data_IF_057967368960
#
_entry.id   IF_057967368960
#
_cell.length_a   1.000
_cell.length_b   1.000
_cell.length_c   1.000
_cell.angle_alpha   90.00
_cell.angle_beta   90.00
_cell.angle_gamma   90.00
#
_symmetry.space_group_name_H-M   'P 1'
#
loop_
_entity.id
_entity.type
_entity.pdbx_description
1 polymer ?
#
# COMPACT_ATOMS: atom_id res chain seq x y z
N UNK A 1 -46.91 -34.20 36.78
CA UNK A 1 -46.81 -34.38 38.21
C UNK A 1 -45.05 -33.97 38.73
N UNK A 2 -44.82 -33.41 39.17
CA UNK A 2 -45.00 -32.22 40.34
C UNK A 2 -44.52 -32.72 41.39
N UNK A 3 -44.12 -31.84 41.92
CA UNK A 3 -43.23 -31.67 43.81
C UNK A 3 -41.46 -32.04 43.65
N UNK A 4 -40.61 -31.22 44.00
CA UNK A 4 -40.77 -30.56 45.08
C UNK A 4 -40.20 -31.28 46.60
N UNK A 5 -38.87 -30.93 47.18
CA UNK A 5 -38.85 -30.72 48.55
C UNK A 5 -37.27 -30.33 48.30
N UNK A 6 -36.76 -29.17 48.79
CA UNK A 6 -36.55 -27.78 49.84
C UNK A 6 -36.36 -27.77 51.10
N UNK A 7 -35.18 -27.94 51.55
CA UNK A 7 -34.74 -27.20 52.98
C UNK A 7 -33.14 -27.19 53.02
N UNK A 8 -32.86 -25.64 53.06
CA UNK A 8 -33.15 -24.45 53.84
C UNK A 8 -31.96 -24.56 55.13
N UNK A 9 -31.64 -22.86 55.51
CA UNK A 9 -30.98 -22.68 56.12
C UNK A 9 -29.92 -23.14 56.76
N UNK A 10 -29.17 -22.40 57.70
CA UNK A 10 -28.94 -21.05 58.14
C UNK A 10 -27.96 -20.11 58.19
N UNK A 11 -28.58 -18.29 57.94
CA UNK A 11 -27.52 -17.32 58.37
C UNK A 11 -27.69 -17.25 58.85
N UNK A 12 -26.07 -16.19 59.26
CA UNK A 12 -26.31 -14.84 60.52
C UNK A 12 -25.39 -14.16 59.94
N UNK A 13 -26.08 -12.82 60.23
CA UNK A 13 -25.25 -11.39 59.97
C UNK A 13 -24.46 -11.24 61.22
N UNK A 14 -23.52 -10.34 61.27
CA UNK A 14 -23.22 -8.98 62.13
C UNK A 14 -22.42 -7.74 61.55
N UNK A 15 -22.69 -6.39 62.02
CA UNK A 15 -22.00 -5.34 61.77
C UNK A 15 -21.40 -4.72 61.59
N UNK A 16 -20.82 -3.35 62.03
CA UNK A 16 -19.44 -2.13 63.04
C UNK A 16 -18.65 -2.77 63.58
N UNK A 17 -17.93 -2.23 63.41
CA UNK A 17 -17.11 -0.70 63.39
C UNK A 17 -16.23 -0.34 64.08
N UNK A 18 -15.32 0.57 64.20
CA UNK A 18 -15.62 1.96 63.65
C UNK A 18 -14.03 2.97 63.74
N UNK A 19 -13.69 3.65 62.43
CA UNK A 19 -12.92 4.82 62.46
C UNK A 19 -11.39 4.76 62.93
N UNK A 20 -10.30 5.31 62.04
CA UNK A 20 -9.26 5.75 62.41
C UNK A 20 -8.53 7.11 60.99
N UNK A 21 -8.29 8.05 61.38
CA UNK A 21 -7.97 8.93 60.33
C UNK A 21 -6.86 10.16 59.66
N UNK A 22 -6.92 9.92 58.51
CA UNK A 22 -6.23 11.12 57.67
C UNK A 22 -4.51 11.66 57.68
N UNK A 23 -4.06 11.58 57.04
CA UNK A 23 -3.20 12.99 56.17
C UNK A 23 -2.41 12.16 54.78
N UNK A 24 -2.66 12.74 53.74
CA UNK A 24 -1.84 13.16 52.65
C UNK A 24 -2.30 13.82 51.78
N UNK A 25 -2.52 14.91 51.20
CA UNK A 25 -3.54 15.45 50.08
C UNK A 25 -2.27 16.71 49.50
N UNK A 26 -1.45 16.63 48.71
CA UNK A 26 -0.64 17.52 48.05
C UNK A 26 0.18 17.01 46.97
N UNK A 27 -0.37 17.40 45.81
CA UNK A 27 0.67 17.73 44.61
C UNK A 27 -0.33 17.57 42.91
N UNK A 28 -1.50 18.14 43.23
CA UNK A 28 -2.31 18.60 42.21
C UNK A 28 -2.63 20.24 41.88
N UNK A 29 -1.86 20.27 41.19
CA UNK A 29 -1.69 22.37 40.35
C UNK A 29 -0.85 23.02 40.48
N UNK A 30 -0.33 22.48 38.96
CA UNK A 30 0.86 23.58 38.54
C UNK A 30 1.50 23.02 36.88
N UNK A 31 0.96 23.22 35.93
CA UNK A 31 1.59 22.91 34.67
C UNK A 31 0.48 23.18 33.39
N UNK A 32 -0.35 23.94 33.81
CA UNK A 32 -1.24 24.24 32.72
C UNK A 32 -0.98 25.42 31.84
N UNK A 33 0.15 25.50 31.22
CA UNK A 33 1.32 26.53 30.18
C UNK A 33 1.63 26.31 29.14
N UNK A 34 1.49 25.13 28.02
CA UNK A 34 1.47 25.12 26.79
C UNK A 34 0.92 24.20 25.69
N UNK A 35 -0.24 24.55 26.10
CA UNK A 35 -1.35 23.86 25.37
C UNK A 35 -2.28 24.67 24.32
N UNK A 36 -1.24 25.49 23.23
CA UNK A 36 -2.59 26.71 22.59
C UNK A 36 -2.01 26.36 21.12
N UNK A 37 -2.69 25.23 19.96
CA UNK A 37 -2.51 25.52 19.14
C UNK A 37 -3.07 24.01 18.49
N UNK A 38 -3.95 23.17 18.96
CA UNK A 38 -4.85 21.79 18.70
C UNK A 38 -6.14 22.01 18.51
N UNK A 39 -6.83 23.15 18.05
CA UNK A 39 -8.18 23.04 17.25
C UNK A 39 -8.17 22.77 16.16
N UNK A 40 -7.92 22.22 15.63
CA UNK A 40 -7.94 21.53 13.88
C UNK A 40 -8.11 20.48 13.47
N UNK A 41 -8.33 19.23 14.86
CA UNK A 41 -9.05 18.11 14.28
C UNK A 41 -10.25 18.01 15.11
N UNK A 42 -11.24 18.17 14.24
CA UNK A 42 -12.48 17.99 13.91
C UNK A 42 -12.74 16.48 13.73
N UNK A 43 -12.98 15.46 14.34
CA UNK A 43 -13.65 14.22 14.14
C UNK A 43 -14.18 13.80 12.66
N UNK A 44 -13.65 12.89 11.72
CA UNK A 44 -13.89 12.68 10.65
C UNK A 44 -13.89 10.78 10.74
N UNK A 45 -14.50 10.25 11.10
CA UNK A 45 -14.68 8.65 11.37
C UNK A 45 -14.00 7.95 10.18
N UNK A 46 -12.95 8.09 9.87
CA UNK A 46 -12.31 7.34 8.50
C UNK A 46 -11.26 7.13 9.16
N UNK A 47 -10.49 6.50 10.19
CA UNK A 47 -9.05 6.50 9.98
C UNK A 47 -8.17 6.06 8.74
N UNK A 48 -8.24 5.40 7.64
CA UNK A 48 -8.00 5.06 6.18
C UNK A 48 -7.37 6.37 5.65
N UNK A 49 -8.24 7.13 5.50
CA UNK A 49 -7.72 8.87 4.84
C UNK A 49 -6.70 9.51 5.58
N UNK A 50 -6.94 9.19 7.56
CA UNK A 50 -5.74 9.73 8.39
C UNK A 50 -4.00 9.37 7.93
N UNK A 51 -4.32 8.30 7.68
CA UNK A 51 -3.17 7.37 7.43
C UNK A 51 -2.47 7.84 5.70
N UNK A 52 -3.31 8.01 4.61
CA UNK A 52 -3.30 8.21 3.30
C UNK A 52 -2.60 9.89 3.58
N UNK A 53 -3.72 10.46 4.41
CA UNK A 53 -3.30 12.01 4.12
C UNK A 53 -1.71 12.42 4.82
N UNK A 54 -1.48 11.22 6.05
CA UNK A 54 -0.04 11.16 6.49
C UNK A 54 1.19 10.52 5.78
N UNK A 55 1.12 9.57 4.66
CA UNK A 55 2.22 9.23 4.08
C UNK A 55 2.34 9.95 2.93
N UNK A 56 1.63 10.63 2.28
CA UNK A 56 1.53 11.42 1.48
C UNK A 56 2.06 13.03 1.78
N UNK A 57 1.84 13.28 3.22
CA UNK A 57 2.73 14.88 3.61
C UNK A 57 4.01 14.21 4.09
N UNK A 58 4.57 12.78 4.49
CA UNK A 58 5.87 12.33 5.05
C UNK A 58 6.62 12.24 4.10
N UNK A 59 5.84 11.61 3.10
CA UNK A 59 7.11 11.91 1.39
C UNK A 59 6.97 12.89 0.71
N UNK A 60 6.05 14.06 0.92
CA UNK A 60 6.08 15.01 0.59
C UNK A 60 7.12 16.01 1.08
N UNK A 61 7.41 16.08 2.81
CA UNK A 61 8.24 16.71 3.45
C UNK A 61 9.25 16.69 3.27
N UNK A 62 9.54 14.80 2.92
CA UNK A 62 11.35 14.34 3.29
C UNK A 62 11.77 14.28 1.51
N UNK A 63 10.94 14.54 0.38
CA UNK A 63 11.28 15.83 -0.34
C UNK A 63 11.93 16.95 -0.48
N UNK A 64 10.61 17.44 0.46
CA UNK A 64 10.99 19.63 0.60
C UNK A 64 12.22 19.83 1.29
N UNK A 65 12.39 18.84 2.42
CA UNK A 65 13.23 19.05 3.43
C UNK A 65 14.86 18.85 2.95
N UNK A 66 15.14 17.88 1.96
CA UNK A 66 16.62 17.86 1.41
C UNK A 66 16.78 19.02 0.35
N UNK A 67 16.03 20.12 0.39
CA UNK A 67 16.19 21.31 0.02
C UNK A 67 17.31 22.03 0.59
N UNK A 68 17.20 22.43 2.08
CA UNK A 68 17.66 23.01 2.96
C UNK A 68 19.34 21.93 3.51
N UNK A 69 20.12 22.29 3.47
CA UNK A 69 21.41 21.62 3.20
C UNK A 69 22.27 20.74 5.01
N UNK A 70 21.42 20.73 5.89
CA UNK A 70 21.38 20.40 6.94
C UNK A 70 20.32 19.37 7.87
N UNK A 71 20.43 18.31 7.41
CA UNK A 71 20.45 16.86 8.72
C UNK A 71 21.09 16.05 8.12
N UNK A 72 22.13 15.71 9.14
CA UNK A 72 22.77 14.14 9.36
C UNK A 72 21.60 13.64 9.63
N UNK A 73 21.43 12.45 8.51
CA UNK A 73 20.78 10.79 9.06
C UNK A 73 21.33 10.07 8.37
N UNK A 74 20.83 8.76 9.06
CA UNK A 74 21.80 7.28 8.26
C UNK A 74 20.98 6.72 7.57
N UNK A 75 20.33 7.36 6.50
CA UNK A 75 19.64 6.66 5.24
C UNK A 75 19.69 7.12 4.52
N UNK A 76 21.07 6.54 3.13
CA UNK A 76 21.41 6.54 2.22
C UNK A 76 20.10 6.47 1.32
N UNK A 77 19.14 7.25 0.60
CA UNK A 77 18.24 6.52 -0.38
C UNK A 77 19.13 6.66 -1.54
N UNK A 78 18.90 5.68 -2.60
CA UNK A 78 19.71 4.95 -4.01
C UNK A 78 19.62 6.29 -4.44
N UNK A 79 20.63 6.56 -5.27
CA UNK A 79 20.07 7.72 -6.56
C UNK A 79 18.79 7.07 -7.30
N UNK A 80 19.25 5.97 -7.40
CA UNK A 80 18.00 4.83 -9.08
C UNK A 80 16.91 5.76 -7.89
N UNK A 81 16.42 5.78 -6.45
CA UNK A 81 15.10 5.99 -5.91
C UNK A 81 14.46 7.45 -6.34
N UNK A 82 15.72 7.83 -6.62
CA UNK A 82 15.36 9.67 -6.77
C UNK A 82 13.98 9.64 -8.19
N UNK A 83 13.12 10.92 -7.70
CA UNK A 83 12.47 11.24 -9.11
C UNK A 83 12.36 12.61 -9.46
N UNK A 84 11.75 13.41 -10.27
CA UNK A 84 11.79 14.60 -10.62
C UNK A 84 11.36 15.83 -8.99
N UNK A 85 11.86 16.39 -9.23
CA UNK A 85 11.35 17.74 -8.40
C UNK A 85 9.58 17.82 -8.88
N UNK A 86 8.65 18.15 -7.69
CA UNK A 86 7.64 18.25 -8.33
C UNK A 86 7.47 19.84 -7.84
N UNK A 87 6.27 20.17 -9.14
CA UNK A 87 6.44 21.98 -8.96
C UNK A 87 6.17 22.46 -8.04
N UNK A 88 5.88 23.60 -7.68
CA UNK A 88 5.08 24.06 -6.87
C UNK A 88 3.59 24.30 -6.79
N UNK A 89 3.25 23.97 -7.55
CA UNK A 89 1.37 23.79 -8.01
C UNK A 89 1.34 22.55 -7.26
N UNK A 90 1.91 21.85 -7.13
CA UNK A 90 1.82 20.69 -6.33
C UNK A 90 1.17 19.12 -7.15
N UNK A 91 2.09 19.00 -7.88
CA UNK A 91 1.45 18.30 -8.97
C UNK A 91 2.63 18.79 -10.42
N UNK A 92 3.62 17.73 -10.92
CA UNK A 92 3.90 17.28 -12.20
C UNK A 92 2.63 16.76 -13.24
N UNK A 93 2.73 17.25 -14.40
CA UNK A 93 2.31 16.61 -15.86
C UNK A 93 3.19 16.35 -16.66
N UNK A 94 3.56 15.75 -17.27
CA UNK A 94 5.41 15.10 -18.16
C UNK A 94 3.97 14.33 -19.63
N UNK A 95 4.62 14.32 -20.55
CA UNK A 95 4.20 13.27 -21.73
C UNK A 95 5.08 12.25 -21.96
N UNK A 96 4.85 10.73 -21.33
CA UNK A 96 5.62 9.89 -21.67
C UNK A 96 6.05 9.62 -23.42
N UNK A 97 4.56 9.76 -24.26
CA UNK A 97 4.62 9.18 -25.85
C UNK A 97 3.32 9.25 -26.21
N UNK A 98 2.95 9.70 -27.71
CA UNK A 98 2.02 9.74 -28.37
C UNK A 98 0.34 10.31 -27.24
N UNK A 99 0.65 11.56 -26.85
CA UNK A 99 -0.58 11.82 -26.28
C UNK A 99 -0.83 10.93 -24.90
N UNK A 100 0.09 9.77 -24.42
CA UNK A 100 -0.03 9.45 -22.79
C UNK A 100 0.60 10.74 -22.24
N UNK A 101 0.26 10.88 -21.15
CA UNK A 101 1.05 11.96 -19.84
C UNK A 101 1.17 11.07 -18.51
N UNK A 102 1.94 11.51 -17.82
CA UNK A 102 2.07 10.86 -16.08
C UNK A 102 2.06 11.85 -15.34
N UNK A 103 1.21 11.70 -14.33
CA UNK A 103 0.23 12.99 -13.23
C UNK A 103 1.27 12.45 -12.31
N UNK A 104 1.73 12.98 -11.28
CA UNK A 104 2.39 13.18 -10.13
C UNK A 104 2.49 14.34 -8.88
N UNK A 105 2.16 13.55 -7.65
CA UNK A 105 2.74 14.88 -6.57
C UNK A 105 3.46 14.51 -5.66
N UNK A 106 4.52 13.21 -6.02
CA UNK A 106 5.92 13.07 -5.71
C UNK A 106 5.47 11.51 -4.86
N UNK A 107 4.03 11.38 -4.49
CA UNK A 107 4.19 9.56 -3.60
C UNK A 107 2.95 8.94 -5.00
N UNK A 108 2.65 9.63 -5.10
CA UNK A 108 1.68 8.80 -6.29
C UNK A 108 1.70 9.41 -7.89
N UNK A 109 1.51 7.89 -8.53
CA UNK A 109 1.76 8.15 -10.09
C UNK A 109 0.86 7.56 -10.64
N UNK A 110 0.33 8.53 -11.81
CA UNK A 110 -0.77 8.16 -12.49
C UNK A 110 -1.12 7.99 -13.80
N UNK A 111 -1.83 7.85 -15.15
CA UNK A 111 -1.70 8.04 -16.26
C UNK A 111 -3.02 8.62 -16.65
N UNK A 112 -3.16 9.45 -17.72
CA UNK A 112 -4.23 9.28 -18.93
C UNK A 112 -3.91 9.46 -20.53
N UNK A 113 -4.69 9.06 -21.22
CA UNK A 113 -4.75 9.13 -22.28
C UNK A 113 -5.63 10.28 -23.35
N UNK A 114 -5.09 11.23 -23.78
CA UNK A 114 -5.47 11.77 -24.78
C UNK A 114 -5.73 11.38 -26.13
N UNK A 115 -6.94 11.54 -26.55
CA UNK A 115 -7.60 11.30 -27.91
C UNK A 115 -8.31 11.94 -28.60
N UNK A 116 -8.52 12.03 -29.94
CA UNK A 116 -9.36 12.99 -30.80
C UNK A 116 -10.82 12.89 -30.74
N UNK A 117 -11.37 12.08 -29.39
CA UNK A 117 -12.70 11.72 -29.24
C UNK A 117 -12.99 12.14 -27.37
N UNK A 118 -11.96 12.50 -27.14
CA UNK A 118 -12.00 12.37 -25.20
C UNK A 118 -10.64 12.24 -25.14
N UNK A 119 -10.53 11.95 -23.17
CA UNK A 119 -9.72 11.50 -22.44
C UNK A 119 -10.17 10.18 -21.88
N UNK A 120 -8.83 9.76 -21.93
CA UNK A 120 -9.08 8.26 -20.87
C UNK A 120 -8.02 8.80 -19.82
N UNK A 121 -8.86 8.30 -18.65
CA UNK A 121 -7.77 8.54 -17.16
C UNK A 121 -7.84 7.35 -16.85
N UNK A 122 -6.53 6.78 -16.07
CA UNK A 122 -6.33 5.17 -15.22
C UNK A 122 -6.29 5.79 -13.86
N UNK A 123 -7.08 5.76 -12.67
CA UNK A 123 -7.46 5.67 -11.61
C UNK A 123 -7.49 7.03 -10.90
N UNK A 124 -7.54 7.58 -9.71
CA UNK A 124 -8.15 8.79 -8.92
C UNK A 124 -7.36 9.24 -7.56
N UNK A 125 -6.15 9.53 -7.69
CA UNK A 125 -5.53 9.14 -6.24
C UNK A 125 -5.39 10.35 -5.45
N UNK A 126 -5.93 9.89 -4.14
CA UNK A 126 -6.88 10.75 -3.28
C UNK A 126 -6.03 12.36 -3.26
N UNK A 127 -4.62 12.30 -3.36
CA UNK A 127 -3.33 13.05 -3.15
C UNK A 127 -3.12 14.22 -4.23
N UNK A 128 -3.38 13.97 -5.47
CA UNK A 128 -3.54 14.38 -6.46
C UNK A 128 -4.89 15.10 -6.64
N UNK A 129 -5.83 14.22 -6.77
CA UNK A 129 -7.22 14.69 -6.58
C UNK A 129 -7.53 15.99 -7.91
N UNK A 130 -8.14 16.88 -7.52
CA UNK A 130 -9.05 17.60 -8.19
C UNK A 130 -7.70 18.29 -9.31
N UNK A 131 -6.37 18.15 -8.79
CA UNK A 131 -4.69 18.91 -9.53
C UNK A 131 -4.92 17.78 -10.36
N UNK A 132 -5.38 16.58 -10.86
CA UNK A 132 -5.41 15.59 -12.20
C UNK A 132 -5.98 16.43 -13.05
N UNK A 133 -7.55 16.60 -12.96
CA UNK A 133 -8.24 17.36 -13.87
C UNK A 133 -7.57 19.07 -14.58
N UNK A 134 -6.74 19.24 -13.30
CA UNK A 134 -5.78 20.68 -13.97
C UNK A 134 -5.07 19.93 -14.86
N UNK A 135 -4.27 19.21 -14.37
CA UNK A 135 -2.99 18.18 -15.41
C UNK A 135 -3.67 18.01 -16.88
N UNK A 136 -4.96 17.83 -16.79
CA UNK A 136 -5.28 17.38 -18.61
C UNK A 136 -5.98 18.83 -19.03
N UNK A 137 -6.18 19.84 -18.13
CA UNK A 137 -6.56 20.98 -18.68
C UNK A 137 -5.47 21.55 -19.08
N UNK A 138 -4.32 21.29 -19.00
CA UNK A 138 -2.88 21.78 -18.99
C UNK A 138 -2.56 21.55 -20.38
N UNK A 139 -2.65 20.34 -20.93
CA UNK A 139 -2.87 19.81 -22.21
C UNK A 139 -3.53 19.76 -23.44
N UNK A 140 -4.74 19.44 -22.58
CA UNK A 140 -5.92 19.57 -23.80
C UNK A 140 -7.07 20.00 -22.95
N UNK A 141 -7.96 19.88 -24.11
CA UNK A 141 -9.85 21.03 -23.68
C UNK A 141 -10.75 19.53 -24.20
N UNK A 142 -10.58 18.56 -24.59
CA UNK A 142 -10.69 16.96 -24.60
C UNK A 142 -11.63 16.61 -22.89
N UNK A 143 -13.13 16.20 -23.14
CA UNK A 143 -13.61 15.88 -21.77
C UNK A 143 -13.08 14.66 -21.81
N UNK A 144 -13.13 14.36 -20.31
CA UNK A 144 -12.79 12.81 -19.76
C UNK A 144 -14.24 12.28 -20.48
N UNK A 145 -13.80 10.74 -20.91
CA UNK A 145 -15.22 10.07 -21.25
C UNK A 145 -14.77 8.60 -20.21
N UNK A 146 -13.73 7.74 -20.17
CA UNK A 146 -13.55 6.71 -19.71
C UNK A 146 -12.46 7.20 -18.38
N UNK A 147 -12.61 6.07 -17.50
CA UNK A 147 -12.08 6.17 -16.15
C UNK A 147 -12.14 4.31 -15.94
N UNK A 148 -10.26 4.17 -16.07
CA UNK A 148 -10.42 2.74 -15.49
C UNK A 148 -10.02 2.78 -14.36
N UNK A 149 -10.11 1.76 -13.65
CA UNK A 149 -9.58 1.33 -12.01
C UNK A 149 -8.65 0.09 -12.11
N UNK A 150 -7.56 0.36 -12.25
CA UNK A 150 -6.37 -0.42 -11.79
C UNK A 150 -6.65 -1.44 -10.79
N UNK A 151 -7.15 -1.73 -9.40
CA UNK A 151 -7.83 -2.33 -8.47
C UNK A 151 -8.21 -1.55 -7.64
N UNK A 152 -9.43 -2.43 -6.65
CA UNK A 152 -10.43 -1.58 -5.44
C UNK A 152 -9.56 -0.27 -4.50
N UNK A 153 -8.32 -0.52 -3.82
CA UNK A 153 -8.00 0.21 -3.35
C UNK A 153 -8.39 1.78 -3.57
N UNK A 154 -8.61 2.73 -2.23
CA UNK A 154 -9.08 3.96 -1.88
C UNK A 154 -7.85 4.89 -2.06
N UNK A 155 -6.78 4.20 -1.82
CA UNK A 155 -5.87 5.35 -2.51
C UNK A 155 -4.96 5.99 -3.77
N UNK A 156 -5.93 4.64 -4.31
CA UNK A 156 -5.62 4.40 -6.20
C UNK A 156 -6.97 5.35 -6.58
N UNK A 157 -8.35 4.86 -5.82
CA UNK A 157 -9.34 5.20 -6.89
C UNK A 157 -10.10 6.11 -5.50
N UNK A 158 -9.85 6.39 -4.64
CA UNK A 158 -10.93 7.41 -3.88
C UNK A 158 -11.49 8.42 -4.05
N UNK A 159 -10.84 9.76 -5.38
CA UNK A 159 -11.19 10.63 -5.56
C UNK A 159 -11.57 10.97 -6.72
N UNK A 160 -12.23 9.58 -7.65
CA UNK A 160 -12.86 9.30 -9.19
C UNK A 160 -14.30 9.54 -9.08
N UNK A 161 -14.53 10.37 -8.09
CA UNK A 161 -16.21 11.02 -8.36
C UNK A 161 -16.08 12.82 -8.60
N UNK A 162 -14.88 12.96 -8.57
CA UNK A 162 -14.60 14.36 -9.48
C UNK A 162 -14.56 13.88 -10.69
N UNK A 163 -14.18 12.95 -11.36
CA UNK A 163 -14.38 12.71 -13.23
C UNK A 163 -16.19 13.02 -13.30
N UNK A 164 -16.66 13.00 -14.76
CA UNK A 164 -18.16 13.31 -14.84
C UNK A 164 -18.93 12.27 -14.39
N UNK A 165 -19.95 12.29 -13.94
CA UNK A 165 -21.17 11.22 -13.69
C UNK A 165 -21.50 9.96 -15.05
N UNK A 166 -21.11 10.78 -15.93
CA UNK A 166 -21.61 10.31 -17.69
C UNK A 166 -20.22 9.64 -18.10
N UNK A 167 -19.28 9.49 -17.39
CA UNK A 167 -17.72 9.03 -17.98
C UNK A 167 -18.43 6.79 -17.98
N UNK A 168 -18.45 6.71 -18.75
CA UNK A 168 -18.11 4.53 -19.03
C UNK A 168 -16.54 4.82 -17.32
N UNK A 169 -16.97 3.74 -16.30
CA UNK A 169 -16.23 3.66 -15.60
C UNK A 169 -15.89 1.77 -15.67
N UNK A 170 -14.62 1.63 -15.96
CA UNK A 170 -14.11 -0.17 -16.37
C UNK A 170 -13.19 0.21 -15.29
N UNK A 171 -13.63 -1.19 -14.99
CA UNK A 171 -13.17 -2.04 -13.88
C UNK A 171 -12.97 -3.74 -13.84
N UNK A 172 -12.28 -4.66 -13.60
CA UNK A 172 -12.38 -5.90 -13.50
C UNK A 172 -13.19 -6.79 -12.84
N UNK A 173 -13.79 -7.65 -12.70
CA UNK A 173 -14.84 -8.20 -12.02
C UNK A 173 -14.53 -8.39 -10.59
N UNK A 174 -13.58 -8.72 -9.95
CA UNK A 174 -13.34 -9.10 -8.72
C UNK A 174 -13.31 -7.63 -8.21
N UNK A 175 -12.31 -6.28 -8.55
CA UNK A 175 -12.43 -5.01 -8.65
C UNK A 175 -14.19 -4.18 -8.26
N UNK A 176 -14.80 -4.82 -9.23
CA UNK A 176 -16.18 -4.65 -9.18
C UNK A 176 -16.79 -5.34 -8.33
N UNK A 177 -16.50 -6.51 -8.07
CA UNK A 177 -16.96 -7.38 -6.62
C UNK A 177 -16.73 -6.38 -5.10
N UNK A 178 -15.77 -6.00 -4.97
CA UNK A 178 -15.30 -5.42 -3.92
C UNK A 178 -15.91 -4.16 -3.67
N UNK A 179 -16.14 -3.65 -4.95
CA UNK A 179 -16.21 -1.83 -4.53
C UNK A 179 -18.04 -1.92 -4.31
N UNK A 180 -18.44 -3.16 -4.77
CA UNK A 180 -19.98 -3.61 -4.22
C UNK A 180 -20.65 -4.28 -3.00
N UNK A 181 -19.49 -4.97 -2.44
CA UNK A 181 -19.58 -5.49 -1.46
C UNK A 181 -19.09 -4.45 0.22
N UNK A 182 -18.09 -3.55 -0.30
CA UNK A 182 -17.80 -2.57 0.51
C UNK A 182 -18.75 -1.34 0.66
N UNK A 183 -19.34 -1.33 -0.34
CA UNK A 183 -21.16 -0.22 -0.76
C UNK A 183 -20.35 1.22 -0.49
N UNK A 184 -19.67 1.78 -0.29
CA UNK A 184 -18.94 2.88 -0.15
C UNK A 184 -19.44 3.71 -1.68
N UNK A 185 -20.30 4.78 -1.43
CA UNK A 185 -21.13 5.88 -2.61
C UNK A 185 -20.28 6.28 -2.94
N UNK A 186 -19.06 6.79 -2.14
CA UNK A 186 -18.03 8.10 -2.54
C UNK A 186 -17.04 7.66 -4.55
N UNK A 187 -17.11 6.26 -4.38
CA UNK A 187 -16.34 5.66 -5.51
C UNK A 187 -17.96 5.37 -6.47
N UNK A 188 -17.50 6.03 -7.65
CA UNK A 188 -18.36 5.60 -9.01
C UNK A 188 -18.43 4.19 -8.89
N UNK A 189 -19.41 3.80 -9.21
CA UNK A 189 -19.28 2.18 -9.50
C UNK A 189 -19.17 1.96 -10.72
N UNK A 190 -18.50 0.69 -11.22
CA UNK A 190 -18.47 0.41 -12.68
C UNK A 190 -19.40 0.13 -13.64
N UNK A 191 -19.35 0.81 -14.63
CA UNK A 191 -20.32 1.07 -15.64
C UNK A 191 -20.51 -0.34 -16.46
N UNK A 192 -18.96 -0.63 -16.77
CA UNK A 192 -18.80 -1.78 -17.66
C UNK A 192 -17.52 -2.43 -16.32
N UNK A 193 -17.68 -4.20 -16.66
CA UNK A 193 -16.59 -4.72 -16.64
C UNK A 193 -16.25 -5.91 -17.41
N UNK A 194 -14.64 -6.58 -16.54
CA UNK A 194 -14.66 -7.72 -17.50
C UNK A 194 -13.97 -8.57 -17.19
N UNK A 195 -13.74 -9.56 -17.22
CA UNK A 195 -12.80 -11.22 -16.53
C UNK A 195 -11.32 -11.01 -17.24
N UNK A 196 -11.37 -11.16 -18.20
CA UNK A 196 -9.45 -11.70 -18.15
C UNK A 196 -9.11 -10.68 -19.04
N UNK A 197 -9.53 -9.89 -20.12
CA UNK A 197 -8.70 -9.07 -21.32
C UNK A 197 -9.85 -7.99 -21.49
N UNK A 198 -9.81 -7.15 -21.99
CA UNK A 198 -10.37 -5.83 -22.47
C UNK A 198 -9.71 -5.11 -22.95
N UNK A 199 -10.21 -4.61 -24.65
CA UNK A 199 -9.56 -3.80 -25.53
C UNK A 199 -10.28 -2.22 -25.15
N UNK A 200 -10.05 -1.28 -24.76
CA UNK A 200 -10.37 0.22 -24.14
C UNK A 200 -10.20 0.90 -25.60
N UNK A 201 -10.95 0.93 -26.98
CA UNK A 201 -10.78 1.95 -27.61
C UNK A 201 -11.66 3.55 -27.00
N UNK A 202 -10.74 4.57 -27.86
CA UNK A 202 -11.25 6.07 -27.66
C UNK A 202 -10.66 6.79 -29.01
N UNK A 203 -11.73 6.84 -30.10
CA UNK A 203 -10.68 7.58 -31.52
C UNK A 203 -9.57 6.88 -31.62
N UNK A 204 -8.48 7.32 -31.95
CA UNK A 204 -7.24 7.13 -32.68
C UNK A 204 -6.62 6.38 -31.21
N UNK A 205 -7.02 6.43 -29.79
CA UNK A 205 -6.22 5.74 -29.16
C UNK A 205 -6.63 4.25 -28.64
N UNK A 206 -5.92 3.51 -28.46
CA UNK A 206 -6.11 2.12 -27.42
C UNK A 206 -5.47 1.75 -26.31
N UNK A 207 -5.80 1.70 -25.25
CA UNK A 207 -5.29 0.33 -23.93
C UNK A 207 -5.97 -1.16 -23.85
N UNK A 208 -5.19 -1.78 -23.72
CA UNK A 208 -5.43 -2.94 -23.24
C UNK A 208 -5.04 -3.55 -21.87
N UNK A 209 -6.49 -3.43 -21.37
CA UNK A 209 -6.56 -4.38 -20.33
C UNK A 209 -6.33 -5.74 -20.10
N UNK A 210 -5.76 -6.30 -19.01
CA UNK A 210 -5.32 -7.63 -19.06
C UNK A 210 -5.31 -8.15 -17.06
N UNK A 211 -6.47 -9.07 -17.17
CA UNK A 211 -6.10 -9.76 -15.17
C UNK A 211 -5.11 -11.14 -15.74
N UNK A 212 -4.03 -11.24 -15.25
CA UNK A 212 -3.50 -12.15 -15.19
C UNK A 212 -3.62 -13.76 -14.13
N UNK A 213 -4.47 -13.22 -13.09
CA UNK A 213 -4.56 -13.84 -11.88
C UNK A 213 -4.25 -13.11 -10.56
N UNK A 214 -4.51 -13.51 -9.38
CA UNK A 214 -4.38 -12.91 -8.16
C UNK A 214 -3.09 -12.50 -8.03
N UNK A 215 -2.54 -11.28 -7.97
CA UNK A 215 -1.11 -10.44 -7.35
C UNK A 215 -1.32 -10.26 -6.05
N UNK A 216 -0.88 -8.57 -6.31
CA UNK A 216 -1.76 -7.76 -5.33
C UNK A 216 -2.61 -8.00 -4.53
N UNK A 217 -3.84 -7.73 -5.38
CA UNK A 217 -5.53 -8.32 -4.85
C UNK A 217 -6.04 -8.96 -6.06
N UNK A 218 -7.13 -9.39 -5.74
CA UNK A 218 -8.28 -10.03 -6.52
C UNK A 218 -8.38 -8.68 -7.30
N UNK A 219 -8.05 -8.60 -8.57
CA UNK A 219 -9.09 -7.87 -10.11
C UNK A 219 -7.66 -6.87 -10.48
N UNK A 220 -6.36 -6.91 -9.61
CA UNK A 220 -5.45 -6.11 -9.65
C UNK A 220 -4.93 -6.27 -11.83
N UNK A 221 -4.77 -5.61 -12.41
CA UNK A 221 -4.73 -5.55 -13.65
C UNK A 221 -3.61 -5.23 -13.87
N UNK A 222 -3.19 -5.44 -15.47
CA UNK A 222 -1.97 -4.89 -16.38
C UNK A 222 -2.88 -3.94 -17.36
N UNK A 223 -2.47 -2.91 -17.80
CA UNK A 223 -2.60 -1.93 -18.63
C UNK A 223 -1.57 -1.79 -19.14
N UNK A 224 -2.35 -1.98 -20.29
CA UNK A 224 -0.73 -1.82 -21.68
C UNK A 224 -1.33 -0.73 -22.90
N UNK A 225 -0.40 0.80 -23.05
CA UNK A 225 -0.90 1.49 -23.97
C UNK A 225 0.64 0.86 -25.19
N UNK A 226 -0.22 -0.09 -26.08
CA UNK A 226 0.74 -0.65 -27.56
C UNK A 226 1.46 0.67 -28.03
N UNK A 227 1.10 1.51 -28.46
CA UNK A 227 1.35 2.66 -29.50
C UNK A 227 2.57 3.30 -28.70
N UNK A 228 2.13 3.62 -27.52
CA UNK A 228 3.04 4.16 -26.73
C UNK A 228 4.23 3.35 -26.03
N UNK A 229 3.85 2.17 -26.07
CA UNK A 229 5.22 0.85 -25.52
C UNK A 229 5.18 1.56 -23.67
N UNK A 230 3.79 1.60 -23.36
CA UNK A 230 3.92 2.09 -21.82
C UNK A 230 2.85 0.54 -20.96
N UNK A 231 3.36 0.45 -19.86
CA UNK A 231 2.92 -0.64 -19.21
C UNK A 231 2.31 0.38 -17.65
N UNK A 232 0.99 0.03 -17.14
CA UNK A 232 0.96 0.28 -15.86
C UNK A 232 0.51 -0.34 -15.08
N UNK A 233 1.06 -0.98 -14.31
CA UNK A 233 1.17 -2.32 -13.13
C UNK A 233 1.02 -1.74 -11.83
N UNK A 234 0.04 -1.36 -11.18
CA UNK A 234 0.04 -0.96 -9.89
C UNK A 234 0.11 -2.00 -8.88
N UNK A 235 1.03 -1.26 -7.76
CA UNK A 235 1.67 -2.20 -6.50
C UNK A 235 2.25 -3.52 -6.16
N UNK A 236 2.91 -3.98 -7.74
CA UNK A 236 4.12 -4.91 -7.93
C UNK A 236 4.97 -4.59 -7.90
N UNK A 237 5.22 -3.25 -8.31
CA UNK A 237 6.73 -2.69 -8.34
C UNK A 237 6.80 -1.47 -8.40
N UNK A 238 7.98 -1.01 -7.36
CA UNK A 238 7.98 0.14 -6.65
C UNK A 238 9.52 0.51 -7.23
N UNK A 239 9.47 1.53 -8.19
CA UNK A 239 11.11 1.67 -9.36
C UNK A 239 11.99 2.28 -8.30
N UNK A 240 13.10 2.09 -8.01
CA UNK A 240 14.03 1.68 -7.32
C UNK A 240 13.76 2.11 -5.85
N UNK A 241 12.79 1.23 -5.20
CA UNK A 241 12.51 1.28 -3.86
C UNK A 241 12.10 -0.18 -3.56
N UNK A 242 12.23 -0.59 -2.25
CA UNK A 242 11.78 -2.33 -2.11
C UNK A 242 10.18 -2.11 -1.81
N UNK A 243 9.16 -2.86 -1.70
CA UNK A 243 7.92 -2.80 -1.84
C UNK A 243 7.33 -1.86 -0.70
N UNK A 244 6.14 -1.45 -0.74
CA UNK A 244 5.30 -1.25 0.96
C UNK A 244 5.75 -1.76 1.46
N UNK A 245 5.14 -2.39 2.72
CA UNK A 245 5.04 -3.44 4.08
C UNK A 245 4.77 -4.69 3.34
N UNK A 246 4.73 -5.88 3.72
CA UNK A 246 4.28 -6.98 4.13
C UNK A 246 4.53 -7.34 2.41
N UNK A 247 5.33 -6.81 1.49
CA UNK A 247 5.71 -7.11 -0.03
C UNK A 247 4.01 -6.54 -0.94
N UNK A 248 3.77 -4.97 -0.34
CA UNK A 248 2.97 -4.03 -1.14
C UNK A 248 1.32 -5.12 -0.01
N UNK A 249 1.48 -5.19 0.93
CA UNK A 249 0.35 -5.65 1.50
C UNK A 249 -0.55 -7.16 0.64
N UNK A 250 0.45 -8.13 -0.02
CA UNK A 250 -0.30 -8.67 -1.06
C UNK A 250 -1.23 -9.76 -0.72
N UNK A 251 -2.26 -10.18 -1.34
CA UNK A 251 -3.23 -11.27 -1.30
C UNK A 251 -2.60 -12.29 -1.43
N UNK A 252 -2.11 -12.62 -2.24
CA UNK A 252 -1.11 -13.60 -3.10
C UNK A 252 0.34 -12.98 -3.48
N UNK A 253 0.78 -14.38 -2.32
CA UNK A 253 2.37 -13.31 -3.05
C UNK A 253 2.96 -14.67 -3.69
N UNK A 254 2.81 -15.78 -4.25
CA UNK A 254 3.25 -16.65 -5.26
C UNK A 254 2.83 -15.80 -6.79
N UNK A 255 1.34 -14.83 -6.75
CA UNK A 255 1.04 -14.10 -7.48
C UNK A 255 1.72 -12.97 -7.96
N UNK A 256 1.94 -12.07 -6.94
CA UNK A 256 2.89 -11.04 -6.89
C UNK A 256 4.17 -11.21 -7.33
N UNK A 257 4.94 -12.26 -7.02
CA UNK A 257 6.05 -12.68 -7.57
C UNK A 257 6.24 -13.29 -9.53
N UNK A 258 5.18 -13.92 -9.62
CA UNK A 258 5.00 -14.35 -10.60
C UNK A 258 4.63 -13.15 -11.54
N UNK A 259 4.18 -12.21 -11.07
CA UNK A 259 3.14 -10.93 -11.37
C UNK A 259 4.40 -9.76 -12.04
N UNK A 260 5.89 -10.30 -12.02
CA UNK A 260 7.20 -9.46 -12.70
C UNK A 260 7.08 -10.55 -13.78
N UNK A 261 7.23 -11.60 -14.17
CA UNK A 261 7.82 -12.08 -15.23
C UNK A 261 6.31 -11.88 -16.34
N UNK A 262 5.26 -11.88 -15.74
CA UNK A 262 4.09 -11.47 -16.73
C UNK A 262 4.04 -9.99 -17.36
N UNK A 263 4.62 -9.30 -16.54
CA UNK A 263 4.91 -7.85 -17.31
C UNK A 263 6.37 -7.64 -17.61
N UNK A 264 7.18 -8.58 -17.71
CA UNK A 264 8.34 -8.54 -18.49
C UNK A 264 7.50 -9.48 -20.17
N UNK A 265 6.83 -9.77 -19.75
CA UNK A 265 6.08 -10.32 -21.27
C UNK A 265 5.89 -9.48 -22.20
N UNK A 266 5.40 -7.96 -21.66
CA UNK A 266 5.14 -6.51 -22.39
C UNK A 266 6.24 -6.03 -23.42
N UNK A 267 5.87 -5.76 -24.22
CA UNK A 267 7.18 -4.87 -25.13
C UNK A 267 6.65 -3.52 -24.94
N UNK A 268 6.85 -2.91 -23.20
CA UNK A 268 7.27 -1.92 -22.74
C UNK A 268 8.41 -1.40 -22.85
N UNK A 269 8.45 0.22 -22.60
CA UNK A 269 9.84 0.72 -22.50
C UNK A 269 9.82 1.35 -21.16
N UNK A 270 8.01 1.94 -20.36
CA UNK A 270 8.01 2.92 -19.43
C UNK A 270 7.32 1.73 -18.74
N UNK A 271 7.38 2.39 -17.36
CA UNK A 271 5.99 1.66 -16.33
C UNK A 271 5.54 2.86 -15.77
N UNK A 272 4.44 2.72 -15.34
CA UNK A 272 3.52 3.59 -14.53
C UNK A 272 3.25 2.38 -13.02
N UNK A 273 3.64 3.07 -11.65
CA UNK A 273 4.01 2.30 -11.25
C UNK A 273 2.71 2.35 -9.60
N UNK A 274 2.23 3.27 -9.71
CA UNK A 274 1.00 3.70 -8.98
C UNK A 274 1.62 4.99 -7.84
N UNK A 275 2.76 4.00 -7.31
CA UNK A 275 3.75 4.74 -6.37
C UNK A 275 4.64 5.51 -6.37
N UNK A 276 5.45 6.08 -5.08
CA UNK A 276 6.78 6.46 -5.16
C UNK A 276 7.07 7.36 -6.19
N UNK A 277 8.41 7.66 -5.96
CA UNK A 277 8.87 9.26 -6.38
C UNK A 277 8.77 9.05 -8.45
N UNK A 278 8.76 8.49 -8.99
CA UNK A 278 9.45 8.26 -9.96
C UNK A 278 8.68 7.08 -11.14
N UNK A 279 8.30 7.33 -12.82
CA UNK A 279 7.86 6.13 -13.75
C UNK A 279 9.05 5.25 -13.54
N UNK A 280 9.31 3.96 -13.83
CA UNK A 280 9.69 2.84 -13.71
C UNK A 280 10.30 2.39 -15.04
N UNK A 281 11.21 1.62 -15.52
CA UNK A 281 11.26 0.89 -17.08
C UNK A 281 11.48 -0.47 -16.66
N UNK A 282 11.85 -1.46 -17.68
CA UNK A 282 11.72 -3.01 -17.76
C UNK A 282 13.41 -3.18 -16.69
N UNK A 283 13.93 -2.56 -16.39
CA UNK A 283 15.21 -2.77 -15.43
C UNK A 283 14.63 -2.51 -14.09
N UNK A 284 13.91 -1.63 -13.56
CA UNK A 284 13.30 -1.46 -12.57
C UNK A 284 12.09 -2.82 -12.03
N UNK A 285 11.57 -3.71 -13.19
CA UNK A 285 11.10 -5.08 -13.24
C UNK A 285 12.09 -6.19 -12.85
N UNK A 286 13.07 -6.20 -13.68
CA UNK A 286 14.07 -7.13 -13.63
C UNK A 286 14.76 -7.40 -11.93
N UNK A 287 15.04 -5.75 -11.23
CA UNK A 287 15.27 -5.50 -10.00
C UNK A 287 14.48 -5.69 -9.20
N UNK A 288 13.16 -5.67 -8.98
CA UNK A 288 12.32 -6.46 -8.41
C UNK A 288 11.95 -7.77 -8.36
N UNK A 289 12.22 -8.46 -9.38
CA UNK A 289 12.55 -9.92 -9.95
C UNK A 289 13.45 -10.31 -9.42
N UNK A 290 14.76 -10.01 -9.27
CA UNK A 290 16.24 -10.45 -9.03
C UNK A 290 15.38 -10.26 -7.12
N UNK A 291 14.93 -9.22 -6.52
CA UNK A 291 14.45 -8.88 -5.29
C UNK A 291 13.93 -10.34 -4.66
N UNK A 292 12.58 -10.17 -5.38
CA UNK A 292 11.63 -11.00 -4.67
C UNK A 292 12.31 -12.47 -4.59
N UNK A 293 12.94 -12.93 -6.18
CA UNK A 293 13.70 -14.09 -5.71
C UNK A 293 14.91 -14.44 -4.74
N UNK A 294 15.57 -14.14 -4.82
CA UNK A 294 16.43 -13.74 -3.23
C UNK A 294 16.08 -13.62 -2.27
N UNK A 295 14.69 -12.57 -1.64
CA UNK A 295 14.01 -12.94 -0.75
C UNK A 295 13.16 -14.39 -0.61
N UNK A 296 12.75 -15.09 -1.35
CA UNK A 296 11.90 -16.14 -1.75
C UNK A 296 13.41 -17.20 -0.98
N UNK A 297 14.32 -16.98 -1.73
CA UNK A 297 15.42 -18.09 -1.01
C UNK A 297 16.38 -17.85 0.29
N UNK A 298 15.92 -16.88 0.60
CA UNK A 298 16.48 -16.33 1.99
C UNK A 298 15.57 -17.03 3.19
N UNK A 299 14.27 -16.38 2.54
CA UNK A 299 13.23 -16.95 3.80
C UNK A 299 13.27 -18.59 3.35
N UNK A 300 13.37 -19.32 2.61
CA UNK A 300 13.50 -20.50 2.51
C UNK A 300 14.65 -21.33 3.33
N UNK A 301 15.79 -20.66 3.34
CA UNK A 301 17.02 -21.35 4.07
C UNK A 301 16.72 -20.80 5.58
N UNK A 302 16.38 -19.53 5.96
CA UNK A 302 16.03 -19.15 7.50
C UNK A 302 14.99 -20.13 8.05
N UNK A 303 14.02 -20.84 7.23
CA UNK A 303 13.01 -21.76 7.68
C UNK A 303 13.92 -23.04 8.38
N UNK A 304 14.87 -23.59 7.21
CA UNK A 304 15.12 -24.69 7.41
C UNK A 304 16.74 -25.01 8.12
N UNK A 305 16.78 -23.64 8.43
CA UNK A 305 18.28 -23.42 9.27
C UNK A 305 17.93 -23.59 10.73
N UNK A 306 16.63 -23.34 10.91
CA UNK A 306 16.17 -23.11 12.10
C UNK A 306 14.66 -24.20 12.76
N UNK A 307 14.70 -25.81 12.50
CA UNK A 307 14.06 -26.90 12.45
C UNK A 307 14.25 -27.46 14.19
N UNK A 308 14.67 -26.49 15.31
CA UNK A 308 15.03 -27.17 16.36
C UNK A 308 14.47 -26.59 17.50
N UNK A 309 12.78 -26.34 17.44
CA UNK A 309 11.78 -25.96 18.60
C UNK A 309 12.21 -26.40 19.85
N UNK A 310 13.32 -27.19 20.80
CA UNK A 310 13.87 -27.73 22.07
C UNK A 310 14.50 -26.45 22.17
N UNK A 311 15.55 -26.01 21.61
CA UNK A 311 16.45 -24.77 21.84
C UNK A 311 15.79 -23.64 21.98
N UNK A 312 14.69 -23.29 20.94
CA UNK A 312 13.66 -22.15 21.42
C UNK A 312 12.62 -21.93 22.56
N UNK A 313 12.17 -23.29 23.13
CA UNK A 313 11.57 -23.65 24.31
C UNK A 313 12.35 -23.07 25.06
N UNK A 314 13.93 -23.78 25.24
CA UNK A 314 14.65 -23.44 25.82
C UNK A 314 14.86 -21.95 26.77
N UNK A 315 14.97 -20.92 25.29
CA UNK A 315 15.25 -19.67 25.45
C UNK A 315 14.22 -18.96 26.35
N UNK A 316 12.66 -19.56 26.32
CA UNK A 316 11.38 -18.97 26.68
C UNK A 316 10.97 -19.58 28.27
N UNK A 317 11.58 -20.51 28.58
CA UNK A 317 11.52 -21.23 30.41
C UNK A 317 10.56 -22.50 29.88
N UNK A 318 10.94 -23.15 28.01
CA UNK A 318 9.73 -24.31 28.23
C UNK A 318 8.98 -24.33 27.24
N UNK A 319 8.28 -25.57 27.20
CA UNK A 319 7.34 -25.67 26.23
C UNK A 319 5.78 -25.41 26.98
N UNK A 320 5.92 -24.63 27.97
CA UNK A 320 4.39 -24.60 28.82
C UNK A 320 3.85 -23.39 28.02
N UNK A 321 4.46 -22.65 27.20
CA UNK A 321 3.64 -21.21 26.17
C UNK A 321 3.93 -21.62 24.93
N UNK A 322 3.36 -22.89 24.42
CA UNK A 322 3.66 -22.81 22.87
C UNK A 322 3.72 -21.82 21.80
N UNK A 323 2.48 -20.84 22.32
CA UNK A 323 2.59 -19.90 21.24
C UNK A 323 3.77 -18.58 21.42
N UNK A 324 4.44 -18.57 22.93
CA UNK A 324 5.76 -17.69 22.52
C UNK A 324 6.77 -18.68 22.16
N UNK A 325 6.95 -20.15 21.98
CA UNK A 325 7.33 -20.80 21.21
C UNK A 325 7.68 -20.87 19.75
N UNK A 326 5.87 -20.26 19.31
CA UNK A 326 6.29 -20.19 17.65
C UNK A 326 6.39 -18.99 17.57
N UNK A 327 5.94 -17.75 18.19
CA UNK A 327 6.72 -16.53 17.78
C UNK A 327 7.59 -15.86 17.96
N UNK A 328 8.82 -16.63 18.60
CA UNK A 328 10.00 -16.61 19.01
C UNK A 328 10.96 -17.45 17.34
N UNK A 329 10.21 -18.39 17.22
CA UNK A 329 10.58 -18.66 16.05
C UNK A 329 10.21 -18.44 14.93
N UNK A 330 9.18 -17.95 14.87
CA UNK A 330 8.74 -16.73 13.81
C UNK A 330 9.91 -15.09 13.77
N UNK A 331 9.81 -14.80 14.72
CA UNK A 331 11.00 -13.37 14.69
C UNK A 331 12.34 -14.22 14.14
N UNK A 332 12.65 -15.38 14.44
CA UNK A 332 13.95 -15.72 14.43
C UNK A 332 14.43 -16.35 12.99
N UNK A 333 13.55 -16.84 12.27
CA UNK A 333 13.52 -16.81 10.73
C UNK A 333 13.11 -15.49 9.95
N UNK A 334 12.01 -15.07 10.16
CA UNK A 334 12.05 -13.12 9.68
C UNK A 334 13.52 -12.60 9.62
N UNK A 335 13.89 -12.60 11.50
CA UNK A 335 15.56 -11.87 11.49
C UNK A 335 16.81 -12.18 11.09
N UNK A 336 16.75 -13.38 10.45
CA UNK A 336 18.01 -14.31 10.12
C UNK A 336 17.99 -13.94 8.41
N UNK A 337 16.40 -14.13 7.87
CA UNK A 337 16.00 -13.37 6.43
C UNK A 337 16.82 -12.24 6.34
N UNK A 338 16.14 -11.67 7.30
CA UNK A 338 16.49 -9.58 6.77
C UNK A 338 18.09 -9.58 7.43
N UNK A 339 18.54 -10.09 8.08
CA UNK A 339 20.13 -10.44 8.11
C UNK A 339 20.93 -10.43 6.64
N UNK A 340 20.26 -11.46 6.18
CA UNK A 340 20.89 -12.26 4.84
C UNK A 340 20.59 -11.11 3.64
N UNK A 341 18.94 -10.60 3.16
CA UNK A 341 18.80 -9.51 2.41
C UNK A 341 19.30 -8.02 2.76
N UNK A 342 19.81 -8.02 4.00
CA UNK A 342 20.03 -6.55 3.97
C UNK A 342 21.48 -5.79 3.60
N UNK A 343 22.17 -6.97 3.89
CA UNK A 343 23.67 -7.14 3.13
C UNK A 343 23.81 -7.18 1.43
N UNK A 344 22.67 -7.45 0.55
CA UNK A 344 22.58 -7.33 -0.47
C UNK A 344 21.92 -5.97 -1.23
N UNK A 345 20.79 -5.44 -0.09
CA UNK A 345 19.46 -5.00 -1.12
C UNK A 345 19.94 -3.39 -0.21
N UNK A 346 20.36 -3.31 0.92
CA UNK A 346 19.68 -2.57 2.16
C UNK A 346 20.74 -0.48 1.20
N UNK A 347 21.55 -0.76 0.10
CA UNK A 347 22.18 0.35 -0.30
C UNK A 347 21.89 0.03 -1.96
N UNK A 348 20.89 -0.78 -2.74
CA UNK A 348 20.35 -0.64 -3.76
C UNK A 348 19.22 -0.19 -3.83
N UNK A 349 18.44 -0.71 -3.13
CA UNK A 349 16.29 -0.26 -2.95
C UNK A 349 16.38 0.78 -1.60
N UNK A 350 15.74 1.61 -1.99
CA UNK A 350 15.07 2.69 -1.10
C UNK A 350 14.16 1.79 -0.32
N UNK A 351 14.02 2.30 1.19
CA UNK A 351 13.09 1.82 2.34
C UNK A 351 13.45 0.05 2.87
N UNK A 352 14.77 -0.40 2.14
CA UNK A 352 14.99 -1.50 2.44
C UNK A 352 15.18 -1.39 4.13
N UNK A 353 16.30 -0.90 4.36
CA UNK A 353 16.27 -0.98 6.06
C UNK A 353 14.88 -1.04 6.96
N UNK A 354 13.56 -0.39 6.10
CA UNK A 354 12.49 -0.26 6.92
C UNK A 354 11.32 -1.40 6.87
N UNK A 355 11.31 -1.73 5.61
CA UNK A 355 10.54 -3.10 5.21
C UNK A 355 10.51 -4.44 5.70
N UNK A 356 12.56 -4.54 5.41
CA UNK A 356 12.72 -6.17 4.92
C UNK A 356 11.87 -6.74 5.87
N UNK A 357 12.25 -6.76 7.49
CA UNK A 357 11.70 -7.60 8.29
C UNK A 357 10.13 -7.98 7.60
N UNK A 358 9.09 -6.93 7.69
CA UNK A 358 7.83 -6.93 7.43
C UNK A 358 7.85 -8.35 5.84
N UNK A 359 8.62 -7.90 5.03
CA UNK A 359 8.84 -8.38 3.50
C UNK A 359 9.49 -10.35 3.84
N UNK A 360 10.40 -10.07 4.52
CA UNK A 360 10.86 -11.65 5.32
C UNK A 360 9.83 -12.82 5.94
N UNK A 361 8.78 -11.78 6.91
CA UNK A 361 8.09 -12.41 6.97
C UNK A 361 6.96 -12.62 6.74
N UNK A 362 6.40 -12.33 6.06
CA UNK A 362 4.89 -12.14 4.75
C UNK A 362 5.63 -13.30 3.56
N UNK A 363 7.37 -13.47 3.49
CA UNK A 363 7.31 -14.60 2.76
C UNK A 363 7.88 -15.54 3.26
N UNK A 364 8.02 -15.66 4.24
CA UNK A 364 8.09 -16.90 5.34
C UNK A 364 6.91 -17.36 5.44
N UNK A 365 5.62 -16.63 6.44
CA UNK A 365 4.47 -16.92 5.94
C UNK A 365 3.94 -17.83 4.87
N UNK A 366 3.81 -17.11 3.63
CA UNK A 366 3.59 -17.60 2.18
C UNK A 366 3.78 -18.91 2.44
N UNK A 367 5.29 -19.35 2.14
CA UNK A 367 6.25 -20.18 1.98
C UNK A 367 5.72 -21.59 3.46
N UNK A 368 4.72 -21.81 3.96
CA UNK A 368 4.49 -22.51 4.58
C UNK A 368 2.83 -22.94 4.72
N UNK A 369 2.22 -21.98 3.68
CA UNK A 369 0.83 -22.50 3.03
C UNK A 369 1.05 -23.59 1.66
N UNK A 370 2.23 -22.62 0.79
CA UNK A 370 1.96 -23.40 -0.22
C UNK A 370 2.93 -24.35 -0.38
#
# INVERSE_FOLDING_TARGET
VNMLNKSSLNSKVLQSGSVFLVILLATSLLSTSYIQNSKALVQEDHEDYGYLKFASYAVKQAYAAKQNNTVNSTIHIPAIAMGPQIPAKGYLVQEIRDHLYWVTDGAYNTMFLVSNQGVIVVDAPFTIGKNYLKAIAEVTKEPVKIVIYSHAHMDHIGAASMFPANATYIAQQETATILKDHNDTSVPAPTVTFSTSYAVRLGNQTLVLDYKGVNHERGNIFIYAPTQRVLMLVDVVFPGWVPFRDLAIAEDVPGFIKAHEQALSYPFDTLVAGHLTRLGTRQDVVTQMEFVKDLKSSAINATKMFANFTKIAEQVGGFSNPWLVFKTHDDDVANQCTQTMLAKWNNRLGGANQYMSSHCAKMAESLRVD
#
